data_IF_072704739597
#
_entry.id   IF_072704739597
#
_cell.length_a   1.000
_cell.length_b   1.000
_cell.length_c   1.000
_cell.angle_alpha   90.00
_cell.angle_beta   90.00
_cell.angle_gamma   90.00
#
_symmetry.space_group_name_H-M   'P 1'
#
loop_
_entity.id
_entity.type
_entity.pdbx_description
1 polymer ?
#
# COMPACT_ATOMS: atom_id res chain seq x y z
N UNK A 1 -14.99 13.31 -14.04
CA UNK A 1 -15.23 13.82 -12.95
C UNK A 1 -14.70 13.01 -11.76
N UNK A 2 -13.22 13.70 -11.04
CA UNK A 2 -13.31 12.84 -9.68
C UNK A 2 -14.22 13.38 -8.56
N UNK A 3 -14.42 12.97 -7.97
CA UNK A 3 -15.44 13.09 -6.60
C UNK A 3 -14.33 12.66 -5.12
N UNK A 4 -14.35 14.29 -4.40
CA UNK A 4 -13.20 14.12 -3.53
C UNK A 4 -13.95 14.12 -2.44
N UNK A 5 -13.58 13.85 -0.92
CA UNK A 5 -14.17 13.99 -0.14
C UNK A 5 -13.54 14.49 1.09
N UNK A 6 -14.02 14.83 2.04
CA UNK A 6 -13.10 15.13 3.23
C UNK A 6 -12.97 14.03 4.12
N UNK A 7 -11.63 13.87 5.15
CA UNK A 7 -11.81 13.23 6.15
C UNK A 7 -12.92 12.76 6.89
N UNK A 8 -13.44 13.75 7.31
CA UNK A 8 -14.93 13.73 8.34
C UNK A 8 -15.94 12.92 7.12
N UNK A 9 -15.89 13.57 6.12
CA UNK A 9 -17.18 12.42 5.30
C UNK A 9 -16.72 10.77 4.70
N UNK A 10 -15.77 11.21 4.98
CA UNK A 10 -14.74 9.28 4.56
C UNK A 10 -14.90 8.46 5.89
N UNK A 11 -14.88 8.83 7.17
CA UNK A 11 -15.07 8.73 8.60
C UNK A 11 -16.74 7.90 8.85
N UNK A 12 -17.73 9.18 8.22
CA UNK A 12 -18.84 8.67 8.34
C UNK A 12 -19.48 7.96 7.74
N UNK A 13 -18.64 7.54 6.14
CA UNK A 13 -19.03 6.61 5.41
C UNK A 13 -18.66 5.30 5.79
N UNK A 14 -17.67 4.99 6.25
CA UNK A 14 -16.81 4.22 7.15
C UNK A 14 -18.22 3.79 8.00
N UNK A 15 -18.66 4.53 9.36
CA UNK A 15 -19.25 4.13 10.30
C UNK A 15 -20.53 3.48 9.64
N UNK A 16 -21.06 4.04 8.78
CA UNK A 16 -22.27 3.72 8.40
C UNK A 16 -22.27 2.39 7.35
N UNK A 17 -21.18 2.15 6.52
CA UNK A 17 -20.71 0.83 6.09
C UNK A 17 -20.34 -0.17 7.28
N UNK A 18 -19.87 0.05 8.72
CA UNK A 18 -19.66 -0.87 9.28
C UNK A 18 -21.45 -1.44 10.42
N UNK A 19 -22.22 -0.41 10.44
CA UNK A 19 -23.59 -0.45 11.16
C UNK A 19 -24.67 -1.32 9.92
N UNK A 20 -23.86 -1.10 8.76
CA UNK A 20 -24.56 -2.13 7.44
C UNK A 20 -23.94 -3.60 7.44
N UNK A 21 -22.99 -3.20 7.82
CA UNK A 21 -22.37 -4.66 7.28
C UNK A 21 -21.41 -5.61 8.96
N UNK A 22 -22.38 -5.92 10.10
CA UNK A 22 -21.80 -6.09 10.87
C UNK A 22 -21.24 -7.65 11.13
N UNK A 23 -19.99 -7.58 11.27
CA UNK A 23 -18.80 -8.88 11.43
C UNK A 23 -18.14 -8.79 9.70
N UNK A 24 -18.50 -7.95 8.70
CA UNK A 24 -17.71 -7.77 7.98
C UNK A 24 -16.24 -7.15 8.03
N UNK A 25 -15.04 -7.48 7.49
CA UNK A 25 -13.67 -6.60 7.75
C UNK A 25 -13.24 -6.04 6.28
N UNK A 26 -13.52 -4.67 7.29
CA UNK A 26 -13.37 -3.20 5.74
C UNK A 26 -11.98 -3.18 5.45
N UNK A 27 -10.87 -3.36 6.13
CA UNK A 27 -9.39 -3.67 5.79
C UNK A 27 -9.49 -4.57 4.57
N UNK A 28 -9.94 -5.56 4.82
CA UNK A 28 -10.19 -7.20 3.41
C UNK A 28 -10.49 -6.35 2.12
N UNK A 29 -11.84 -5.44 2.65
CA UNK A 29 -12.49 -5.00 1.24
C UNK A 29 -11.53 -3.94 1.05
N UNK A 30 -10.66 -3.22 1.89
CA UNK A 30 -10.04 -2.03 1.37
C UNK A 30 -8.43 -2.17 0.40
N UNK A 31 -7.75 -3.48 1.05
CA UNK A 31 -6.84 -4.23 0.87
C UNK A 31 -7.27 -4.82 -0.63
N UNK A 32 -8.25 -5.39 -0.90
CA UNK A 32 -8.95 -6.01 -2.09
C UNK A 32 -8.77 -5.15 -3.29
N UNK A 33 -9.50 -4.01 -2.93
CA UNK A 33 -9.63 -2.72 -3.75
C UNK A 33 -8.60 -2.19 -4.49
N UNK A 34 -7.33 -2.49 -3.47
CA UNK A 34 -6.33 -1.83 -3.75
C UNK A 34 -5.49 -2.69 -4.46
N UNK A 35 -5.42 -3.76 -4.21
CA UNK A 35 -5.28 -5.08 -5.40
C UNK A 35 -5.23 -5.04 -6.80
N UNK A 36 -6.65 -4.62 -6.70
CA UNK A 36 -7.38 -5.11 -8.32
C UNK A 36 -6.85 -3.74 -9.19
N UNK A 37 -6.60 -2.54 -8.57
CA UNK A 37 -6.54 -1.32 -8.71
C UNK A 37 -5.07 -1.46 -9.36
N UNK A 38 -4.25 -2.35 -8.51
CA UNK A 38 -2.40 -2.29 -8.42
C UNK A 38 -2.47 -3.33 -9.75
N UNK A 39 -3.45 -4.46 -10.12
CA UNK A 39 -3.48 -5.53 -10.78
C UNK A 39 -3.64 -4.93 -12.86
N UNK A 40 -4.65 -3.84 -12.44
CA UNK A 40 -5.04 -3.25 -13.92
C UNK A 40 -3.84 -1.97 -14.12
N UNK A 41 -3.10 -1.41 -13.21
CA UNK A 41 -2.05 -0.84 -13.20
C UNK A 41 -1.02 -1.60 -14.33
N UNK A 42 -0.93 -2.26 -13.37
CA UNK A 42 0.71 -3.68 -13.74
C UNK A 42 0.21 -4.23 -15.19
N UNK A 43 -1.19 -4.40 -15.84
CA UNK A 43 -1.59 -5.07 -16.86
C UNK A 43 -1.74 -6.47 -17.01
N UNK A 44 -2.22 -6.80 -18.04
CA UNK A 44 -1.92 -8.77 -17.78
C UNK A 44 -0.45 -9.64 -18.20
N UNK A 45 0.10 -9.06 -17.09
CA UNK A 45 1.74 -9.72 -17.01
C UNK A 45 2.05 -10.06 -15.69
N UNK A 46 2.24 -11.49 -15.39
CA UNK A 46 2.93 -12.36 -14.27
C UNK A 46 4.22 -11.76 -14.09
N UNK A 47 4.74 -11.80 -12.98
CA UNK A 47 6.31 -11.66 -12.46
C UNK A 47 7.08 -9.90 -12.55
N UNK A 48 5.97 -9.26 -12.17
CA UNK A 48 5.85 -7.88 -12.16
C UNK A 48 6.63 -7.19 -10.86
N UNK A 49 7.82 -6.19 -10.80
CA UNK A 49 8.16 -6.21 -9.66
C UNK A 49 7.55 -4.61 -8.58
N UNK A 50 6.74 -5.27 -7.23
CA UNK A 50 5.96 -4.38 -6.82
C UNK A 50 6.59 -3.77 -5.46
N UNK A 51 6.50 -2.77 -5.47
CA UNK A 51 7.11 -1.80 -4.10
C UNK A 51 5.85 -1.41 -3.45
N UNK A 52 5.55 -1.94 -2.03
CA UNK A 52 4.97 -1.52 -1.22
C UNK A 52 5.51 -0.23 -0.20
N UNK A 53 4.53 1.19 0.14
CA UNK A 53 5.75 2.33 1.13
C UNK A 53 4.79 2.04 1.84
N UNK A 54 5.37 1.23 3.40
CA UNK A 54 4.14 0.60 4.51
C UNK A 54 4.71 1.87 5.97
N UNK A 55 3.45 2.74 5.71
CA UNK A 55 3.17 2.92 7.15
C UNK A 55 3.12 2.34 8.13
N UNK A 56 2.35 3.00 9.66
CA UNK A 56 1.66 2.49 10.87
C UNK A 56 0.36 2.32 10.73
N UNK A 57 -0.54 1.88 11.06
CA UNK A 57 -2.25 2.22 11.56
C UNK A 57 -2.44 1.55 10.06
N UNK A 58 -3.67 1.53 9.87
CA UNK A 58 -4.53 0.83 8.94
C UNK A 58 -4.60 1.01 7.27
N UNK A 59 -3.91 2.17 7.67
CA UNK A 59 -3.46 2.74 5.79
C UNK A 59 -2.33 1.67 5.37
N UNK A 60 -1.10 1.23 6.42
CA UNK A 60 -0.35 0.65 6.08
C UNK A 60 -0.97 -1.18 6.02
N UNK A 61 -1.89 -1.75 6.80
CA UNK A 61 -2.49 -3.02 7.19
C UNK A 61 -3.06 -3.15 5.51
N UNK A 62 -3.45 -2.27 5.13
CA UNK A 62 -4.33 -2.33 3.37
C UNK A 62 -3.20 -2.45 2.51
N UNK A 63 -2.70 -1.68 2.62
CA UNK A 63 -1.03 -1.91 1.94
C UNK A 63 -0.33 -3.48 1.60
N UNK A 64 -0.35 -3.66 2.87
CA UNK A 64 0.69 -5.13 3.16
C UNK A 64 -0.34 -6.08 2.91
N UNK A 65 -2.27 -6.37 3.21
CA UNK A 65 -2.78 -7.06 2.72
C UNK A 65 -3.30 -7.17 0.88
N UNK A 66 -2.90 -6.28 -0.12
CA UNK A 66 -3.17 -6.01 -0.68
C UNK A 66 -1.68 -6.48 -1.15
N UNK A 67 -0.31 -6.13 -0.64
CA UNK A 67 1.17 -7.62 -0.99
C UNK A 67 0.96 -8.63 -0.67
N UNK A 68 0.06 -8.98 0.20
CA UNK A 68 -0.47 -11.03 0.19
C UNK A 68 -0.57 -11.04 -0.87
N UNK A 69 -2.16 -10.67 -1.36
CA UNK A 69 -3.11 -10.55 -2.48
C UNK A 69 -2.08 -10.74 -4.15
N UNK A 70 -1.22 -9.66 -4.19
CA UNK A 70 0.08 -9.68 -5.10
C UNK A 70 0.83 -10.10 -5.70
N UNK A 71 1.21 -10.61 -4.14
CA UNK A 71 2.61 -12.06 -3.88
C UNK A 71 1.67 -13.16 -4.81
N UNK A 72 0.63 -13.81 -4.41
CA UNK A 72 -0.57 -15.05 -4.66
C UNK A 72 -0.37 -15.14 -6.06
N UNK A 73 -0.70 -13.42 -6.69
CA UNK A 73 -0.76 -13.44 -7.98
C UNK A 73 0.32 -13.57 -9.06
N UNK A 74 1.51 -14.06 -8.14
CA UNK A 74 2.78 -14.20 -8.88
C UNK A 74 4.03 -12.81 -9.44
N UNK A 75 3.51 -11.96 -8.28
CA UNK A 75 4.06 -10.74 -8.26
C UNK A 75 5.26 -10.67 -7.40
N UNK A 76 6.58 -10.29 -7.86
CA UNK A 76 7.47 -10.22 -6.77
C UNK A 76 7.28 -8.39 -6.55
N UNK A 77 7.12 -8.90 -4.87
CA UNK A 77 6.63 -7.94 -4.24
C UNK A 77 7.61 -7.18 -2.74
N UNK A 78 8.14 -5.85 -3.08
CA UNK A 78 9.31 -5.74 -2.05
C UNK A 78 8.31 -4.62 -0.56
N UNK A 79 8.51 -5.08 0.62
CA UNK A 79 7.82 -3.96 1.56
C UNK A 79 9.07 -3.45 2.32
N UNK A 80 8.71 -1.74 1.96
CA UNK A 80 9.77 -0.89 2.55
C UNK A 80 9.34 -0.30 3.99
N UNK A 81 9.31 -0.55 5.21
CA UNK A 81 8.83 0.12 6.13
C UNK A 81 9.26 1.92 6.09
N UNK A 82 8.41 2.83 6.27
CA UNK A 82 8.48 3.88 6.25
C UNK A 82 8.84 4.73 7.09
N UNK A 83 7.52 4.80 8.10
CA UNK A 83 6.73 5.14 9.14
C UNK A 83 5.82 4.57 10.42
N UNK A 84 6.38 4.98 11.65
CA UNK A 84 5.58 3.92 12.59
C UNK A 84 6.01 2.50 12.94
N UNK A 85 4.82 1.81 13.09
CA UNK A 85 5.35 0.29 13.43
C UNK A 85 4.04 -0.39 12.64
N UNK A 86 4.53 -1.39 11.36
CA UNK A 86 3.75 -1.71 10.62
C UNK A 86 2.49 -2.72 11.10
N UNK A 87 1.47 -2.91 11.01
CA UNK A 87 0.35 -3.71 11.07
C UNK A 87 0.74 -4.98 11.04
N UNK A 88 1.30 -5.62 12.52
CA UNK A 88 1.56 -6.92 13.23
C UNK A 88 1.25 -7.98 11.99
N UNK A 89 -0.32 -8.08 11.87
CA UNK A 89 -0.98 -9.56 11.48
C UNK A 89 -0.53 -9.32 9.83
N UNK A 90 -0.89 -8.00 9.35
CA UNK A 90 -0.50 -7.87 7.24
C UNK A 90 0.64 -8.01 7.42
N UNK A 91 1.29 -8.08 8.42
CA UNK A 91 3.47 -8.11 7.81
C UNK A 91 3.87 -9.05 7.87
N UNK A 92 2.58 -10.18 8.68
CA UNK A 92 3.37 -11.50 8.79
C UNK A 92 2.45 -12.12 7.75
N UNK A 93 1.65 -11.75 7.51
CA UNK A 93 0.82 -12.32 6.34
C UNK A 93 1.54 -12.10 4.73
N UNK A 94 1.90 -11.17 4.64
CA UNK A 94 2.66 -10.47 3.87
C UNK A 94 4.08 -11.19 3.38
N UNK A 95 4.61 -11.53 4.61
CA UNK A 95 6.24 -12.23 4.51
C UNK A 95 5.64 -13.95 4.42
N UNK A 96 4.52 -14.54 4.86
CA UNK A 96 4.15 -15.39 4.70
C UNK A 96 4.09 -16.25 3.29
N UNK A 97 3.32 -15.02 2.20
CA UNK A 97 3.08 -15.15 0.95
C UNK A 97 4.10 -15.02 -0.24
N UNK A 98 5.11 -14.47 0.62
CA UNK A 98 6.82 -14.66 -0.21
C UNK A 98 7.21 -13.13 -0.61
N UNK A 99 6.63 -12.18 0.12
CA UNK A 99 7.01 -10.61 0.51
C UNK A 99 7.95 -10.57 1.27
N UNK A 100 9.49 -9.45 0.42
CA UNK A 100 10.41 -9.41 0.72
C UNK A 100 10.39 -7.83 1.63
N UNK A 101 10.96 -8.23 3.02
CA UNK A 101 11.53 -7.25 3.64
C UNK A 101 13.05 -6.01 2.80
N UNK A 102 12.72 -5.04 2.74
CA UNK A 102 13.97 -3.98 1.80
C UNK A 102 14.19 -3.09 2.94
N UNK A 103 15.65 -2.40 2.20
CA UNK A 103 16.03 -1.35 3.05
C UNK A 103 15.59 0.34 2.03
N UNK A 104 15.61 1.12 2.65
CA UNK A 104 15.75 2.46 1.28
C UNK A 104 17.00 1.92 0.48
N UNK A 105 18.09 1.31 0.93
CA UNK A 105 19.33 1.32 0.42
C UNK A 105 18.97 0.47 -1.22
N UNK A 106 18.15 -0.47 -0.58
CA UNK A 106 17.92 -1.56 -1.95
C UNK A 106 17.06 -1.18 -2.46
N UNK A 107 16.10 -0.22 -2.32
CA UNK A 107 15.15 0.73 -3.50
C UNK A 107 16.09 1.32 -4.40
N UNK A 108 16.69 1.96 -4.50
CA UNK A 108 17.48 2.74 -4.96
C UNK A 108 18.30 2.05 -6.01
N UNK A 109 18.92 0.93 -5.84
CA UNK A 109 19.35 0.02 -6.83
C UNK A 109 18.79 -1.06 -7.65
N UNK A 110 16.86 -0.69 -7.22
CA UNK A 110 16.39 -1.60 -8.08
C UNK A 110 15.30 -0.78 -9.24
N UNK A 111 14.39 -1.45 -9.79
CA UNK A 111 13.67 -1.05 -10.60
C UNK A 111 12.17 -1.92 -10.11
N UNK A 112 11.31 -0.68 -10.12
CA UNK A 112 9.68 -1.67 -10.06
C UNK A 112 9.14 -1.10 -11.02
N UNK A 113 7.76 -2.02 -11.40
CA UNK A 113 6.78 -1.83 -12.27
C UNK A 113 5.78 -0.84 -11.86
N UNK A 114 5.83 -0.69 -10.28
CA UNK A 114 4.38 -0.27 -9.44
C UNK A 114 5.01 0.19 -8.39
N UNK A 115 5.03 1.23 -7.65
CA UNK A 115 4.68 1.62 -5.88
C UNK A 115 3.04 1.29 -5.60
N UNK A 116 3.26 1.58 -4.06
CA UNK A 116 1.71 1.75 -3.54
C UNK A 116 2.32 2.42 -2.66
N UNK A 117 1.66 3.48 -2.22
CA UNK A 117 1.65 4.17 -1.53
C UNK A 117 0.64 3.81 -0.12
N UNK A 118 1.28 3.19 0.88
CA UNK A 118 0.44 3.13 1.75
C UNK A 118 1.07 3.88 3.05
N UNK A 119 1.56 4.42 3.13
CA UNK A 119 2.08 5.43 4.43
C UNK A 119 1.39 5.87 5.23
N UNK A 120 0.83 7.22 4.84
CA UNK A 120 -0.39 8.14 5.69
C UNK A 120 -1.57 7.18 4.87
N UNK A 121 -2.73 7.39 5.83
CA UNK A 121 -3.95 7.64 5.57
C UNK A 121 -4.88 8.50 6.02
N UNK A 122 -5.98 8.55 6.25
CA UNK A 122 -7.01 9.79 6.75
C UNK A 122 -6.37 10.47 8.22
N UNK A 123 -5.68 11.64 7.79
CA UNK A 123 -5.25 12.37 8.96
C UNK A 123 -3.75 12.31 9.25
N UNK A 124 -3.58 11.93 8.19
CA UNK A 124 -2.11 12.15 7.82
C UNK A 124 -1.71 13.65 7.94
N UNK A 125 -0.63 14.19 8.69
CA UNK A 125 0.05 15.49 8.89
C UNK A 125 0.31 15.99 7.33
N UNK A 126 0.42 16.73 6.76
CA UNK A 126 0.95 17.67 5.86
C UNK A 126 2.91 17.34 5.70
N UNK A 127 3.05 16.75 4.87
CA UNK A 127 4.13 17.09 4.04
C UNK A 127 4.95 15.53 4.11
N UNK A 128 6.00 15.52 3.34
CA UNK A 128 6.55 14.22 3.09
C UNK A 128 7.73 13.99 4.16
N UNK A 129 7.54 12.43 5.00
CA UNK A 129 8.31 12.12 5.95
C UNK A 129 9.78 12.16 5.20
N UNK A 130 10.59 12.54 6.08
CA UNK A 130 12.17 12.96 5.79
C UNK A 130 12.81 11.54 5.11
N UNK A 131 12.25 10.31 6.09
CA UNK A 131 12.89 9.32 5.53
C UNK A 131 12.33 8.64 4.02
N UNK A 132 11.23 9.64 4.02
CA UNK A 132 11.02 9.21 2.23
C UNK A 132 11.56 10.19 1.34
N UNK A 133 11.90 11.02 1.74
CA UNK A 133 12.64 11.65 0.71
C UNK A 133 13.29 11.37 -0.44
N UNK A 134 14.14 10.64 -0.15
CA UNK A 134 15.15 10.09 -1.50
C UNK A 134 14.41 9.19 -1.84
N UNK A 135 13.37 8.16 -1.22
CA UNK A 135 12.98 7.35 -2.26
C UNK A 135 11.46 7.76 -3.13
N UNK A 136 11.31 9.14 -2.64
CA UNK A 136 10.21 9.82 -3.25
C UNK A 136 11.28 10.51 -4.42
N UNK A 137 12.18 11.34 -4.19
CA UNK A 137 13.02 11.64 -5.09
C UNK A 137 13.40 10.90 -6.45
N UNK A 138 13.73 9.37 -5.99
CA UNK A 138 13.72 8.41 -7.26
C UNK A 138 12.91 7.95 -7.73
N UNK A 139 11.48 7.86 -7.37
CA UNK A 139 10.70 7.50 -7.69
C UNK A 139 9.98 8.25 -9.02
N UNK A 140 10.19 9.18 -8.49
CA UNK A 140 10.38 10.51 -9.33
C UNK A 140 10.81 10.13 -10.87
N UNK A 141 12.35 10.57 -10.44
CA UNK A 141 13.40 9.70 -11.51
C UNK A 141 13.56 8.92 -12.49
N UNK A 142 13.07 7.58 -11.58
CA UNK A 142 12.64 6.48 -12.27
C UNK A 142 11.69 6.41 -13.51
N UNK A 143 10.59 7.15 -13.02
CA UNK A 143 9.30 6.88 -13.99
C UNK A 143 8.15 5.91 -13.38
N UNK A 144 8.33 5.00 -11.92
CA UNK A 144 7.91 4.28 -11.42
C UNK A 144 6.45 4.88 -11.17
N UNK A 145 4.77 4.27 -11.58
CA UNK A 145 3.84 4.70 -11.27
C UNK A 145 3.83 4.69 -9.81
N UNK A 146 2.58 5.52 -9.19
CA UNK A 146 2.25 5.09 -7.93
C UNK A 146 0.84 5.29 -7.72
N UNK A 147 0.52 4.15 -7.06
CA UNK A 147 -0.92 3.63 -6.43
C UNK A 147 -1.16 4.72 -5.54
#
# INVERSE_FOLDING_TARGET
MTTVCTADQMRAAEQTWFDAHPGKDLMAVAAHAVAVEAEQMLGAHEGRRVLILVGGGDNGGDGLFAATELASSGHSVELLSVLGIPHAEGWRAALAAGCRQVTPTDVLHQRYDLAVDSVLGIGGRPGIPRVLMRTDEWLVKSGTPVL
#
